data_IF_940292046780
#
_entry.id   IF_940292046780
#
_cell.length_a   1.000
_cell.length_b   1.000
_cell.length_c   1.000
_cell.angle_alpha   90.00
_cell.angle_beta   90.00
_cell.angle_gamma   90.00
#
_symmetry.space_group_name_H-M   'P 1'
#
loop_
_entity.id
_entity.type
_entity.pdbx_description
1 polymer ?
#
# COMPACT_ATOMS: atom_id res chain seq x y z
N UNK A 1 11.08 25.39 7.32
CA UNK A 1 10.03 24.23 7.00
C UNK A 1 8.74 24.77 7.63
N UNK A 2 7.62 25.21 6.32
CA UNK A 2 6.57 25.71 6.73
C UNK A 2 5.73 24.81 6.91
N UNK A 3 4.24 24.96 7.37
CA UNK A 3 3.12 24.68 7.85
C UNK A 3 2.97 23.51 6.69
N UNK A 4 2.92 24.02 5.56
CA UNK A 4 2.06 23.32 4.42
C UNK A 4 2.84 21.52 4.27
N UNK A 5 4.42 21.77 4.18
CA UNK A 5 5.09 20.84 4.62
C UNK A 5 5.01 19.73 5.18
N UNK A 6 4.08 20.32 6.47
CA UNK A 6 3.92 19.30 7.86
C UNK A 6 2.74 18.37 7.47
N UNK A 7 1.62 18.70 6.95
CA UNK A 7 0.22 18.63 6.58
C UNK A 7 0.27 17.83 5.70
N UNK A 8 1.16 17.85 4.51
CA UNK A 8 1.35 16.46 3.42
C UNK A 8 2.21 15.41 3.65
N UNK A 9 2.53 15.31 4.60
CA UNK A 9 3.51 14.22 5.17
C UNK A 9 2.14 13.54 6.08
N UNK A 10 1.35 14.34 6.69
CA UNK A 10 0.74 13.56 7.48
C UNK A 10 -0.46 12.86 6.97
N UNK A 11 -1.07 13.36 5.78
CA UNK A 11 -1.57 13.12 4.59
C UNK A 11 -1.52 11.62 4.02
N UNK A 12 -0.23 11.65 3.59
CA UNK A 12 0.52 10.41 2.76
C UNK A 12 0.23 9.21 4.28
N UNK A 13 0.72 9.60 5.26
CA UNK A 13 1.32 8.77 6.37
C UNK A 13 -0.43 8.22 6.74
N UNK A 14 -1.62 9.03 6.52
CA UNK A 14 -2.82 8.36 6.72
C UNK A 14 -3.63 7.71 6.00
N UNK A 15 -2.86 8.11 4.50
CA UNK A 15 -4.00 7.26 3.58
C UNK A 15 -2.81 5.83 3.48
N UNK A 16 -1.73 5.76 3.54
CA UNK A 16 -0.19 4.83 3.75
C UNK A 16 -0.97 3.65 4.83
N UNK A 17 -1.28 4.14 6.39
CA UNK A 17 -2.00 3.61 6.85
C UNK A 17 -3.57 2.79 6.80
N UNK A 18 -4.54 3.64 6.01
CA UNK A 18 -5.47 2.93 5.23
C UNK A 18 -5.34 1.53 4.30
N UNK A 19 -4.35 2.00 3.09
CA UNK A 19 -3.85 0.92 2.52
C UNK A 19 -2.99 -0.27 3.19
N UNK A 20 -2.27 -0.10 3.85
CA UNK A 20 -1.85 -0.95 5.22
C UNK A 20 -2.97 -1.45 5.59
N UNK A 21 -4.05 -0.94 6.19
CA UNK A 21 -5.11 -2.02 6.87
C UNK A 21 -5.47 -3.00 5.93
N UNK A 22 -5.77 -2.20 4.43
CA UNK A 22 -6.49 -2.95 3.23
C UNK A 22 -5.81 -4.07 2.76
N UNK A 23 -4.67 -3.71 2.68
CA UNK A 23 -3.35 -5.21 1.98
C UNK A 23 -3.52 -6.34 3.04
N UNK A 24 -3.26 -6.42 4.27
CA UNK A 24 -3.40 -6.81 5.37
C UNK A 24 -4.43 -7.62 5.45
N UNK A 25 -5.40 -7.56 5.08
CA UNK A 25 -7.21 -8.27 5.06
C UNK A 25 -7.09 -8.98 3.80
N UNK A 26 -6.21 -8.46 2.47
CA UNK A 26 -6.02 -9.48 1.24
C UNK A 26 -5.36 -10.59 1.45
N UNK A 27 -4.29 -10.04 2.51
CA UNK A 27 -3.39 -11.57 2.76
C UNK A 27 -3.92 -12.25 3.21
N UNK A 28 -4.98 -12.03 4.43
CA UNK A 28 -5.37 -12.79 5.28
C UNK A 28 -6.74 -14.15 4.69
N UNK A 29 -7.25 -12.98 3.78
CA UNK A 29 -8.49 -13.35 2.71
C UNK A 29 -7.39 -14.29 1.85
N UNK A 30 -6.47 -13.81 1.39
CA UNK A 30 -5.51 -15.12 0.28
C UNK A 30 -5.39 -16.44 0.91
N UNK A 31 -4.79 -16.15 2.41
CA UNK A 31 -4.72 -17.88 3.01
C UNK A 31 -5.38 -18.26 3.37
N UNK A 32 -7.18 -17.51 3.00
CA UNK A 32 -7.62 -18.36 2.94
C UNK A 32 -8.65 -18.79 1.83
N UNK A 33 -8.55 -18.32 0.84
CA UNK A 33 -9.48 -18.87 -0.30
C UNK A 33 -8.33 -18.56 -1.54
N UNK A 34 -7.08 -18.57 -1.48
CA UNK A 34 -6.88 -18.33 -2.26
C UNK A 34 -6.56 -17.50 -3.50
N UNK A 35 -6.36 -17.91 -4.67
CA UNK A 35 -7.13 -17.20 -5.90
C UNK A 35 -8.43 -16.46 -5.93
N UNK A 36 -8.94 -17.62 -5.07
CA UNK A 36 -10.77 -16.68 -5.17
C UNK A 36 -10.70 -15.96 -4.28
N UNK A 37 -9.91 -15.03 -3.89
CA UNK A 37 -9.82 -13.72 -2.98
C UNK A 37 -10.20 -12.50 -4.27
N UNK A 38 -9.65 -12.64 -5.12
CA UNK A 38 -9.72 -12.09 -6.48
C UNK A 38 -11.46 -11.51 -7.17
N UNK A 39 -12.53 -12.48 -6.95
CA UNK A 39 -13.04 -12.86 -7.19
C UNK A 39 -14.20 -11.32 -6.52
N UNK A 40 -14.08 -10.99 -5.44
CA UNK A 40 -14.17 -10.05 -4.49
C UNK A 40 -14.20 -8.51 -5.08
N UNK A 41 -13.16 -8.19 -6.05
CA UNK A 41 -12.46 -7.10 -6.47
C UNK A 41 -13.46 -7.11 -8.04
N UNK A 42 -14.11 -6.09 -8.06
CA UNK A 42 -14.48 -5.47 -9.28
C UNK A 42 -13.28 -5.16 -10.35
N UNK A 43 -11.89 -5.35 -9.80
CA UNK A 43 -10.61 -5.28 -10.96
C UNK A 43 -10.02 -6.76 -11.17
N UNK A 44 -9.37 -6.54 -11.87
CA UNK A 44 -8.24 -7.83 -12.42
C UNK A 44 -7.32 -7.54 -11.64
N UNK A 45 -6.10 -8.89 -10.75
CA UNK A 45 -5.18 -9.27 -9.60
C UNK A 45 -4.66 -8.25 -10.26
N UNK A 46 -3.97 -8.33 -11.58
CA UNK A 46 -3.34 -7.04 -12.08
C UNK A 46 -3.26 -5.45 -11.92
N UNK A 47 -4.75 -4.78 -12.41
CA UNK A 47 -5.22 -3.83 -12.30
C UNK A 47 -4.86 -3.40 -10.52
N UNK A 48 -5.31 -4.35 -9.19
CA UNK A 48 -4.78 -4.54 -8.14
C UNK A 48 -3.37 -4.04 -7.87
N UNK A 49 -2.81 -4.73 -8.58
CA UNK A 49 -1.22 -5.06 -8.09
C UNK A 49 -0.44 -3.80 -8.89
N UNK A 50 -0.84 -3.01 -9.84
CA UNK A 50 -0.69 -2.00 -10.30
C UNK A 50 -0.71 -0.54 -9.32
N UNK A 51 -2.05 -0.92 -9.37
CA UNK A 51 -2.51 0.22 -7.85
C UNK A 51 -1.79 0.38 -6.70
N UNK A 52 -1.70 -0.89 -6.00
CA UNK A 52 -0.72 -1.04 -4.67
C UNK A 52 0.77 -0.26 -5.35
N UNK A 53 1.23 -0.83 -6.10
CA UNK A 53 2.90 -0.45 -6.76
C UNK A 53 2.48 0.86 -6.93
N UNK A 54 1.68 1.51 -7.35
CA UNK A 54 1.76 2.84 -7.66
C UNK A 54 1.99 3.48 -6.41
N UNK A 55 1.29 3.40 -5.40
CA UNK A 55 1.43 3.91 -4.13
C UNK A 55 2.12 3.81 -3.59
N UNK A 56 2.85 2.70 -3.56
CA UNK A 56 4.36 2.92 -3.24
C UNK A 56 5.05 3.77 -3.87
N UNK A 57 5.13 4.12 -4.73
CA UNK A 57 5.87 5.15 -5.38
C UNK A 57 5.31 6.82 -4.58
N UNK A 58 4.28 6.91 -5.05
CA UNK A 58 3.38 7.76 -4.23
C UNK A 58 3.60 8.59 -2.97
N UNK A 59 3.78 7.07 -1.80
CA UNK A 59 3.95 7.84 -0.68
C UNK A 59 5.81 7.94 -0.27
N UNK A 60 6.42 6.49 -1.03
CA UNK A 60 7.91 7.01 -0.84
C UNK A 60 8.70 8.00 -1.57
N UNK A 61 8.35 8.85 -2.48
CA UNK A 61 8.87 9.84 -2.94
C UNK A 61 8.64 11.32 -3.02
N UNK A 62 9.59 11.86 -3.94
CA UNK A 62 9.11 13.54 -3.19
C UNK A 62 9.86 14.12 -1.77
N UNK A 63 9.65 15.80 -1.79
CA UNK A 63 9.93 15.97 -0.44
C UNK A 63 9.12 15.87 0.38
N UNK A 64 8.39 15.54 0.41
CA UNK A 64 7.25 14.52 1.47
C UNK A 64 7.26 13.41 1.64
N UNK A 65 7.87 12.57 1.06
CA UNK A 65 8.23 11.12 0.95
C UNK A 65 7.89 10.48 2.59
N UNK A 66 7.82 9.29 2.90
CA UNK A 66 6.81 8.87 4.25
C UNK A 66 8.25 7.87 4.36
N UNK A 67 9.20 7.34 2.99
CA UNK A 67 9.88 6.07 3.21
C UNK A 67 10.60 5.37 4.62
N UNK A 68 10.82 5.97 5.24
CA UNK A 68 11.43 6.15 6.38
C UNK A 68 10.28 5.74 7.66
N UNK A 69 8.91 5.89 7.39
CA UNK A 69 8.04 5.60 8.54
C UNK A 69 7.87 3.86 8.54
N UNK A 70 7.61 3.94 9.85
CA UNK A 70 7.36 2.08 9.88
C UNK A 70 6.19 1.87 9.30
N UNK A 71 5.24 2.58 8.97
CA UNK A 71 3.81 2.15 8.61
C UNK A 71 4.14 1.80 7.14
N UNK A 72 4.65 2.80 6.42
CA UNK A 72 5.09 2.67 5.03
C UNK A 72 6.04 1.69 4.75
N UNK A 73 7.37 1.02 5.72
CA UNK A 73 7.94 0.08 5.34
C UNK A 73 7.75 -1.18 5.34
N UNK A 74 6.29 -1.45 6.15
CA UNK A 74 5.26 -2.76 6.50
C UNK A 74 4.51 -2.57 4.92
N UNK A 75 3.69 -1.57 4.81
CA UNK A 75 3.28 -1.70 3.51
C UNK A 75 3.75 -2.23 2.35
N UNK A 76 5.19 -1.92 1.88
CA UNK A 76 5.66 -2.06 1.01
C UNK A 76 6.48 -3.82 1.19
N UNK A 77 6.93 -4.11 2.71
CA UNK A 77 6.81 -5.89 3.03
C UNK A 77 5.36 -6.20 2.43
N UNK A 78 4.02 -5.88 2.34
CA UNK A 78 3.16 -6.48 2.14
C UNK A 78 3.10 -6.34 0.52
N UNK A 79 3.02 -5.29 0.51
CA UNK A 79 3.06 -4.88 -1.20
C UNK A 79 3.91 -5.87 -2.03
N UNK A 80 4.61 -6.34 -1.36
CA UNK A 80 5.83 -7.49 -2.00
C UNK A 80 5.65 -9.00 -1.77
N UNK A 81 4.66 -9.06 -0.56
CA UNK A 81 4.24 -10.50 -0.12
C UNK A 81 3.17 -10.63 -1.48
N UNK A 82 2.35 -9.68 -1.68
CA UNK A 82 1.20 -10.14 -2.27
C UNK A 82 1.72 -10.37 -3.95
N UNK A 83 2.20 -9.56 -4.08
CA UNK A 83 2.54 -8.86 -5.93
C UNK A 83 3.94 -9.12 -6.02
N UNK A 84 4.93 -9.52 -5.20
CA UNK A 84 6.53 -9.63 -5.75
C UNK A 84 6.44 -10.73 -6.44
N UNK A 85 6.91 -10.27 -7.76
CA UNK A 85 7.81 -11.78 -8.56
C UNK A 85 8.86 -12.89 -7.46
N UNK A 86 8.29 -13.38 -7.08
CA UNK A 86 8.91 -14.88 -6.43
C UNK A 86 10.23 -14.95 -6.79
#
# INVERSE_FOLDING_TARGET
>A
MTLSKMQAGTWKLLSCADKLANIRDIIRDYDRLGDGVWDIFNASKDSVAWYYISMLDAFGNGDEGISDMPAFKEFEKCVGEMFGDG
#
